data_IF_264790283713
#
_entry.id   IF_264790283713
#
_cell.length_a   1.000
_cell.length_b   1.000
_cell.length_c   1.000
_cell.angle_alpha   90.00
_cell.angle_beta   90.00
_cell.angle_gamma   90.00
#
_symmetry.space_group_name_H-M   'P 1'
#
loop_
_entity.id
_entity.type
_entity.pdbx_description
1 polymer ?
#
# COMPACT_ATOMS: atom_id res chain seq x y z
N UNK A 1 21.68 -2.33 30.88
CA UNK A 1 21.46 -1.22 30.08
C UNK A 1 21.37 0.07 30.09
N UNK A 2 22.09 1.07 29.87
CA UNK A 2 21.84 2.77 30.47
C UNK A 2 21.40 2.89 28.65
N UNK A 3 20.26 4.56 29.37
CA UNK A 3 19.79 4.92 28.35
C UNK A 3 19.81 6.17 28.24
N UNK A 4 19.73 7.33 27.40
CA UNK A 4 20.31 8.43 27.10
C UNK A 4 18.69 9.27 26.96
N UNK A 5 18.76 9.92 27.34
CA UNK A 5 17.42 10.86 27.00
C UNK A 5 17.85 11.96 25.84
N UNK A 6 17.24 11.77 25.00
CA UNK A 6 17.64 12.55 23.56
C UNK A 6 17.39 14.02 23.94
N UNK A 7 16.29 14.30 24.86
CA UNK A 7 15.86 15.43 25.10
C UNK A 7 16.47 16.28 25.85
N UNK A 8 17.38 16.23 27.27
CA UNK A 8 17.82 16.62 28.17
C UNK A 8 19.12 15.85 28.49
N UNK A 9 19.76 14.52 28.21
CA UNK A 9 20.63 14.26 28.26
C UNK A 9 21.05 13.51 29.62
N UNK A 10 19.78 13.41 30.22
CA UNK A 10 19.50 12.27 31.41
C UNK A 10 20.36 11.12 31.22
N UNK A 11 20.95 10.36 31.64
CA UNK A 11 21.75 9.28 31.38
C UNK A 11 21.47 8.21 33.06
N UNK A 12 20.38 6.81 32.91
CA UNK A 12 20.16 6.16 33.94
C UNK A 12 20.19 4.44 33.21
N UNK A 13 19.95 3.96 34.31
CA UNK A 13 19.48 2.05 33.82
C UNK A 13 18.53 2.54 33.01
N UNK A 14 17.99 1.68 32.20
CA UNK A 14 16.32 1.23 31.55
C UNK A 14 15.79 1.74 32.38
N UNK A 15 15.36 0.73 33.47
CA UNK A 15 14.73 0.18 34.61
C UNK A 15 14.40 1.91 35.39
N UNK A 16 15.25 2.86 35.44
CA UNK A 16 14.30 3.98 35.68
C UNK A 16 13.79 4.58 35.15
N UNK A 17 13.73 4.84 33.56
CA UNK A 17 12.33 4.90 32.73
C UNK A 17 11.73 4.54 33.14
N UNK A 18 11.14 3.15 33.57
CA UNK A 18 9.97 2.26 33.20
C UNK A 18 9.33 2.15 34.56
N UNK A 19 10.41 2.52 35.63
CA UNK A 19 10.13 1.72 37.53
C UNK A 19 8.87 2.60 37.91
N UNK A 20 8.17 3.09 37.01
CA UNK A 20 6.82 3.93 37.56
C UNK A 20 5.85 2.84 36.59
N UNK A 21 4.41 2.41 37.30
CA UNK A 21 3.42 1.52 37.06
C UNK A 21 2.42 1.90 35.72
N UNK A 22 2.76 3.13 35.38
CA UNK A 22 2.17 3.56 34.69
C UNK A 22 2.95 3.61 33.19
N UNK A 23 4.56 3.52 33.52
CA UNK A 23 5.46 3.72 32.17
C UNK A 23 5.13 2.01 31.87
N UNK A 24 5.47 1.31 32.62
CA UNK A 24 5.18 -0.64 32.57
C UNK A 24 3.86 -0.94 31.81
N UNK A 25 2.99 0.08 32.02
CA UNK A 25 1.26 -0.21 31.75
C UNK A 25 1.35 0.37 30.07
N UNK A 26 1.92 1.55 30.14
CA UNK A 26 2.42 1.74 28.52
C UNK A 26 3.08 1.34 27.91
N UNK A 27 4.45 0.45 28.11
CA UNK A 27 4.94 -0.21 27.25
C UNK A 27 3.99 -1.35 26.91
N UNK A 28 3.28 -1.93 27.33
CA UNK A 28 2.33 -3.41 27.74
C UNK A 28 1.33 -3.06 26.52
N UNK A 29 1.21 -2.03 26.96
CA UNK A 29 -0.42 -1.06 25.58
C UNK A 29 0.60 -1.38 24.31
N UNK A 30 1.78 -0.95 24.11
CA UNK A 30 2.46 -0.22 22.76
C UNK A 30 2.99 -1.76 22.42
N UNK A 31 3.00 -2.53 23.09
CA UNK A 31 2.96 -4.14 22.45
C UNK A 31 2.16 -4.50 21.69
N UNK A 32 0.78 -4.18 22.02
CA UNK A 32 -0.35 -4.59 21.04
C UNK A 32 -0.32 -3.98 20.23
N UNK A 33 0.49 -2.96 19.57
CA UNK A 33 0.10 -2.21 18.23
C UNK A 33 1.16 -2.85 17.16
N UNK A 34 0.09 -3.40 16.51
CA UNK A 34 1.00 -3.68 14.79
C UNK A 34 2.24 -2.94 14.07
N UNK A 35 3.32 -3.58 14.15
CA UNK A 35 4.89 -2.76 13.80
C UNK A 35 4.82 -1.84 13.06
N UNK A 36 3.79 -1.80 11.71
CA UNK A 36 3.44 -1.38 10.92
C UNK A 36 3.14 0.10 11.06
N UNK A 37 2.16 0.51 12.16
CA UNK A 37 1.65 1.63 13.04
C UNK A 37 2.96 2.18 14.17
N UNK A 38 3.53 1.79 14.22
CA UNK A 38 4.45 2.32 15.72
C UNK A 38 4.86 3.55 15.54
N UNK A 39 5.38 3.77 14.99
CA UNK A 39 5.90 5.80 14.54
C UNK A 39 5.01 6.17 14.07
N UNK A 40 4.48 6.08 13.32
CA UNK A 40 2.97 7.08 13.47
C UNK A 40 1.97 7.13 14.28
N UNK A 41 1.99 6.32 15.00
CA UNK A 41 1.35 6.10 16.63
C UNK A 41 1.79 7.31 17.45
N UNK A 42 3.14 7.09 17.95
CA UNK A 42 4.21 7.95 18.53
C UNK A 42 4.41 9.17 18.43
N UNK A 43 4.19 9.98 17.08
CA UNK A 43 3.66 11.60 16.19
C UNK A 43 2.42 11.60 16.65
N UNK A 44 1.75 10.82 16.68
CA UNK A 44 0.07 11.09 17.12
C UNK A 44 -0.10 10.89 18.51
N UNK A 45 0.56 10.28 19.35
CA UNK A 45 -0.01 10.63 20.45
C UNK A 45 0.88 11.88 21.09
N UNK A 46 1.86 12.38 20.22
CA UNK A 46 2.31 13.98 20.78
C UNK A 46 1.32 15.06 20.03
N UNK A 47 0.15 14.71 19.84
CA UNK A 47 -1.07 15.66 19.39
C UNK A 47 -1.99 15.88 20.46
N UNK A 48 -1.87 14.99 21.63
CA UNK A 48 -2.52 15.23 23.20
C UNK A 48 -1.66 15.87 23.78
N UNK A 49 -0.28 16.20 23.87
CA UNK A 49 0.56 16.80 24.85
C UNK A 49 0.66 17.83 25.25
N UNK A 50 0.13 18.34 26.73
CA UNK A 50 -0.56 19.64 26.70
C UNK A 50 0.86 20.39 26.29
N UNK A 51 0.28 21.58 26.39
CA UNK A 51 1.29 22.79 25.90
C UNK A 51 2.25 23.15 26.77
N UNK A 52 1.29 23.49 28.31
CA UNK A 52 2.63 23.78 29.47
C UNK A 52 3.36 22.68 30.01
N UNK A 53 2.98 21.39 29.74
CA UNK A 53 3.29 20.20 30.99
C UNK A 53 3.85 19.02 30.02
N UNK A 54 4.41 18.66 30.78
CA UNK A 54 4.93 17.27 30.16
C UNK A 54 3.82 15.91 30.19
N UNK A 55 3.75 15.62 28.98
CA UNK A 55 2.39 14.30 29.06
C UNK A 55 3.14 12.97 29.67
N UNK A 56 2.26 13.25 30.72
CA UNK A 56 2.51 11.77 31.66
C UNK A 56 1.96 10.67 31.19
N UNK A 57 2.68 9.32 31.17
CA UNK A 57 2.45 8.05 31.12
C UNK A 57 0.80 7.47 31.28
N UNK A 58 0.38 8.03 32.58
CA UNK A 58 -1.21 7.80 32.22
C UNK A 58 -2.02 8.49 31.42
N UNK A 59 -1.81 9.58 31.03
CA UNK A 59 -2.37 10.24 29.84
C UNK A 59 -2.30 9.41 28.76
N UNK A 60 -0.74 9.27 28.47
CA UNK A 60 -0.77 8.54 27.27
C UNK A 60 -1.65 7.25 27.40
N UNK A 61 -1.84 6.21 28.27
CA UNK A 61 -2.51 5.33 28.28
C UNK A 61 -3.94 5.34 28.20
N UNK A 62 -4.53 6.17 28.90
CA UNK A 62 -5.74 6.87 28.35
C UNK A 62 -6.23 7.25 26.87
N UNK A 63 -5.08 7.68 26.31
CA UNK A 63 -5.56 8.04 24.63
C UNK A 63 -4.90 6.55 24.46
N UNK A 64 -4.42 5.75 24.43
CA UNK A 64 -3.54 4.62 23.64
C UNK A 64 -5.02 3.97 23.61
N UNK A 65 -5.67 3.36 25.28
CA UNK A 65 -6.72 2.60 24.97
C UNK A 65 -7.78 2.50 24.35
N UNK A 66 -8.42 3.93 24.04
CA UNK A 66 -9.24 3.65 22.91
C UNK A 66 -9.07 3.48 21.78
N UNK A 67 -7.66 3.88 21.42
CA UNK A 67 -7.41 4.06 20.07
C UNK A 67 -6.63 1.91 19.95
N UNK A 68 -6.51 1.50 20.72
CA UNK A 68 -6.28 -0.33 20.80
C UNK A 68 -7.62 -0.71 20.51
N UNK A 69 -8.37 -0.49 21.13
CA UNK A 69 -9.51 -1.05 20.33
C UNK A 69 -10.36 -1.04 19.06
N UNK A 70 -9.77 -0.18 18.34
CA UNK A 70 -10.17 0.50 17.07
C UNK A 70 -8.89 -0.37 16.12
N UNK A 71 -7.98 -0.43 16.78
CA UNK A 71 -6.96 -1.31 15.94
C UNK A 71 -6.89 -2.51 15.73
N UNK A 72 -8.07 -3.20 17.38
CA UNK A 72 -7.88 -4.29 17.18
C UNK A 72 -9.57 -5.35 17.09
N UNK A 73 -10.47 -4.07 17.00
CA UNK A 73 -11.16 -4.69 15.69
C UNK A 73 -11.85 -4.36 14.21
N UNK A 74 -10.62 -3.14 13.83
CA UNK A 74 -10.34 -2.61 12.95
C UNK A 74 -12.02 -2.23 12.70
N UNK A 75 -12.55 -1.33 13.43
CA UNK A 75 -13.84 -0.67 13.54
C UNK A 75 -13.50 1.09 14.26
N UNK A 76 -14.18 1.65 13.52
CA UNK A 76 -14.19 2.58 14.30
C UNK A 76 -16.06 3.06 14.24
N UNK A 77 -16.62 3.71 15.57
CA UNK A 77 -18.09 4.51 15.09
C UNK A 77 -17.89 5.97 15.16
N UNK A 78 -18.27 6.56 14.16
CA UNK A 78 -19.36 7.91 14.11
C UNK A 78 -20.10 8.28 13.31
N UNK A 79 -20.98 9.15 13.56
CA UNK A 79 -22.19 9.95 13.63
C UNK A 79 -22.83 8.59 13.68
N UNK A 80 -23.02 7.67 14.68
CA UNK A 80 -23.82 6.80 15.03
C UNK A 80 -24.19 5.30 13.52
N UNK A 81 -23.10 5.47 12.79
CA UNK A 81 -22.78 4.37 11.67
C UNK A 81 -21.36 3.84 12.77
N UNK A 82 -21.04 2.24 12.17
CA UNK A 82 -19.82 1.36 12.21
C UNK A 82 -19.12 1.89 10.95
N UNK A 83 -17.85 2.13 10.89
CA UNK A 83 -17.23 1.57 9.76
C UNK A 83 -16.03 1.03 9.89
N UNK A 84 -15.48 -0.24 8.79
CA UNK A 84 -14.56 -1.06 9.13
C UNK A 84 -13.53 -0.01 8.31
N UNK A 85 -12.17 -0.27 8.82
CA UNK A 85 -11.03 0.21 8.63
C UNK A 85 -10.29 -0.57 8.78
N UNK A 86 -9.35 -0.99 7.45
CA UNK A 86 -8.14 -1.55 7.79
C UNK A 86 -7.14 -0.61 8.35
N UNK A 87 -5.84 -1.05 8.62
CA UNK A 87 -4.59 -0.81 9.34
C UNK A 87 -3.79 -0.02 8.67
N UNK A 88 -4.16 -0.06 7.31
CA UNK A 88 -3.40 0.68 5.95
C UNK A 88 -4.10 2.70 5.87
N UNK A 89 -5.79 1.83 5.69
CA UNK A 89 -6.12 3.17 6.44
C UNK A 89 -6.04 4.25 7.50
N UNK A 90 -5.89 3.11 8.66
CA UNK A 90 -5.26 4.09 10.12
C UNK A 90 -4.13 4.69 9.77
N UNK A 91 -3.00 3.89 9.03
CA UNK A 91 -1.41 4.65 9.32
C UNK A 91 -1.92 5.76 8.52
N UNK A 92 -2.66 6.21 7.49
CA UNK A 92 -2.57 7.46 6.59
C UNK A 92 -3.49 8.23 7.23
N UNK A 93 -4.23 8.09 8.21
CA UNK A 93 -5.79 8.97 8.60
C UNK A 93 -4.67 9.46 9.81
N UNK A 94 -3.81 8.88 10.81
CA UNK A 94 -3.01 9.21 11.60
C UNK A 94 -1.67 9.99 11.41
N UNK A 95 -1.28 9.48 9.48
CA UNK A 95 0.03 10.41 8.98
C UNK A 95 -0.86 11.65 8.36
N UNK A 96 -1.90 11.57 7.93
CA UNK A 96 -2.84 12.83 7.42
C UNK A 96 -2.94 13.86 8.81
N UNK A 97 -3.45 13.45 10.13
CA UNK A 97 -3.42 14.15 11.28
C UNK A 97 -1.73 15.10 12.02
N UNK A 98 -1.13 14.05 11.60
CA UNK A 98 0.48 14.35 12.40
C UNK A 98 0.83 15.45 11.12
N UNK A 99 0.98 15.22 9.73
CA UNK A 99 1.37 16.13 8.89
C UNK A 99 0.15 17.72 9.26
N UNK A 100 -0.28 18.14 9.43
CA UNK A 100 -1.70 19.13 9.79
C UNK A 100 -1.30 19.58 10.99
N UNK A 101 -0.53 19.05 11.83
CA UNK A 101 0.25 19.76 13.01
C UNK A 101 -0.27 21.32 13.39
N UNK A 102 0.00 22.05 12.54
CA UNK A 102 0.24 23.34 12.54
C UNK A 102 -1.40 23.57 12.22
N UNK A 103 -2.24 23.67 11.66
CA UNK A 103 -3.78 23.74 11.35
C UNK A 103 -4.60 23.30 12.62
N UNK A 104 -4.15 21.94 13.21
CA UNK A 104 -4.99 21.67 14.37
C UNK A 104 -4.62 22.81 15.84
N UNK A 105 -5.92 22.62 16.46
CA UNK A 105 -5.42 22.88 18.28
C UNK A 105 -5.58 21.93 18.69
N UNK A 106 -3.75 21.80 19.15
CA UNK A 106 -3.72 21.12 20.19
C UNK A 106 -3.70 21.87 21.77
N UNK A 107 -4.09 20.64 22.89
CA UNK A 107 -3.78 19.37 22.61
C UNK A 107 -5.72 18.90 21.84
N UNK A 108 -5.15 17.63 21.42
CA UNK A 108 -6.39 17.24 20.88
C UNK A 108 -7.06 16.66 22.44
N UNK A 109 -8.32 16.71 22.24
CA UNK A 109 -9.01 16.36 23.58
C UNK A 109 -9.90 14.80 23.23
N UNK A 110 -9.56 13.76 22.19
CA UNK A 110 -9.96 12.83 21.95
C UNK A 110 -9.85 12.66 20.52
N UNK A 111 -10.27 11.47 20.23
CA UNK A 111 -10.33 10.83 18.76
C UNK A 111 -11.42 10.94 17.69
N UNK A 112 -12.38 11.68 17.93
CA UNK A 112 -13.22 12.07 17.32
C UNK A 112 -12.76 12.90 15.78
N UNK A 113 -12.19 13.56 15.67
CA UNK A 113 -11.33 13.87 14.48
C UNK A 113 -11.00 12.62 13.65
N UNK A 114 -10.03 11.77 14.29
CA UNK A 114 -9.32 10.91 13.34
C UNK A 114 -10.86 9.92 12.92
N UNK A 115 -11.49 9.78 13.44
CA UNK A 115 -12.97 8.80 13.22
C UNK A 115 -14.21 9.79 12.11
N UNK A 116 -14.05 11.03 12.27
CA UNK A 116 -14.02 11.73 10.71
C UNK A 116 -13.50 11.89 10.19
N UNK A 117 -12.28 11.81 10.02
CA UNK A 117 -10.96 11.41 8.91
C UNK A 117 -11.45 9.80 8.34
N UNK A 118 -11.90 8.97 8.96
CA UNK A 118 -11.46 7.98 8.66
C UNK A 118 -12.94 7.28 7.70
N UNK A 119 -13.96 7.82 8.29
CA UNK A 119 -15.44 7.97 7.80
C UNK A 119 -15.41 8.82 6.75
N UNK A 120 -14.90 9.67 6.69
CA UNK A 120 -15.04 10.52 5.02
C UNK A 120 -14.21 9.69 4.33
N UNK A 121 -13.13 9.11 4.38
CA UNK A 121 -12.21 8.00 3.35
C UNK A 121 -13.55 6.94 3.11
N UNK A 122 -13.44 6.42 3.89
CA UNK A 122 -14.76 5.27 3.68
C UNK A 122 -16.14 5.65 2.34
N UNK A 123 -16.49 6.83 3.05
CA UNK A 123 -17.67 7.18 2.49
C UNK A 123 -16.73 7.29 0.68
N UNK A 124 -16.33 8.33 0.43
CA UNK A 124 -15.27 8.03 -0.96
C UNK A 124 -15.16 6.86 -1.38
N UNK A 125 -15.02 6.07 -0.61
CA UNK A 125 -14.63 4.61 -1.44
C UNK A 125 -15.90 3.86 -2.02
N UNK A 126 -16.67 4.10 -0.81
CA UNK A 126 -17.96 3.61 -0.86
C UNK A 126 -18.66 4.26 -2.45
N UNK A 127 -18.63 5.27 -2.09
CA UNK A 127 -18.98 6.20 -3.41
C UNK A 127 -18.41 6.23 -4.89
N UNK A 128 -17.68 6.09 -5.22
CA UNK A 128 -16.65 5.40 -6.00
C UNK A 128 -17.02 4.25 -6.50
N UNK A 129 -17.05 3.18 -5.62
CA UNK A 129 -17.34 1.88 -6.41
C UNK A 129 -18.55 1.45 -7.04
N UNK A 130 -19.74 2.31 -6.37
CA UNK A 130 -20.94 2.54 -6.35
C UNK A 130 -20.75 3.31 -8.13
N UNK A 131 -20.33 4.34 -8.34
CA UNK A 131 -20.27 5.24 -9.22
C UNK A 131 -19.99 3.92 -10.05
N UNK A 132 -18.67 3.19 -10.35
CA UNK A 132 -17.90 2.02 -11.09
C UNK A 132 -19.10 0.97 -11.36
N UNK A 133 -19.68 0.62 -10.40
CA UNK A 133 -21.07 -0.20 -10.72
C UNK A 133 -21.93 0.46 -11.62
N UNK A 134 -22.35 1.60 -11.13
CA UNK A 134 -23.55 2.33 -12.25
C UNK A 134 -23.15 2.58 -13.55
N UNK A 135 -21.79 2.27 -13.42
CA UNK A 135 -20.77 2.84 -14.90
C UNK A 135 -21.28 1.59 -15.87
N UNK A 136 -20.56 0.45 -15.05
CA UNK A 136 -20.78 -1.03 -15.36
C UNK A 136 -22.08 -1.56 -15.95
N UNK A 137 -23.19 -0.98 -14.80
CA UNK A 137 -24.72 -1.50 -15.50
C UNK A 137 -25.26 -0.77 -16.31
N UNK A 138 -25.08 0.30 -16.47
CA UNK A 138 -25.65 1.38 -17.61
C UNK A 138 -24.51 0.99 -19.11
N UNK A 139 -23.15 0.37 -19.16
CA UNK A 139 -22.83 -0.32 -20.79
C UNK A 139 -23.34 -1.22 -20.69
N UNK A 140 -24.14 -1.05 -22.48
CA UNK A 140 -24.71 -1.83 -23.12
C UNK A 140 -24.16 -3.64 -22.68
N UNK A 141 -24.92 -4.64 -22.62
CA UNK A 141 -23.64 -6.01 -23.28
C UNK A 141 -22.96 -5.89 -24.28
N UNK A 142 -21.30 -5.86 -24.07
CA UNK A 142 -20.42 -6.38 -24.99
C UNK A 142 -20.93 -6.83 -26.30
N UNK A 143 -20.85 -6.05 -27.38
CA UNK A 143 -21.42 -7.01 -28.82
C UNK A 143 -20.48 -8.65 -28.49
N UNK A 144 -21.88 -10.02 -28.44
CA UNK A 144 -21.23 -11.27 -28.42
C UNK A 144 -20.07 -11.42 -29.30
N UNK A 145 -19.11 -11.73 -28.85
CA UNK A 145 -17.72 -12.09 -29.49
C UNK A 145 -18.16 -12.67 -30.47
N UNK A 146 -18.52 -12.34 -31.69
CA UNK A 146 -18.41 -13.40 -33.11
C UNK A 146 -16.96 -13.80 -33.34
N UNK A 147 -16.91 -15.23 -33.08
CA UNK A 147 -15.97 -16.00 -32.90
C UNK A 147 -15.06 -15.70 -34.48
N UNK A 148 -13.66 -14.86 -34.28
CA UNK A 148 -13.05 -14.51 -34.99
C UNK A 148 -12.86 -15.84 -36.65
N UNK A 149 -13.09 -15.43 -37.80
CA UNK A 149 -12.81 -15.86 -39.03
C UNK A 149 -11.89 -16.86 -38.66
N UNK A 150 -12.03 -17.89 -38.92
CA UNK A 150 -10.59 -18.84 -39.31
C UNK A 150 -9.25 -17.81 -40.02
N UNK A 151 -9.95 -17.32 -40.75
CA UNK A 151 -8.38 -16.13 -41.22
C UNK A 151 -8.40 -15.07 -39.96
N UNK A 152 -8.98 -14.04 -39.35
CA UNK A 152 -8.55 -13.16 -38.12
C UNK A 152 -7.82 -14.09 -36.98
N UNK A 153 -8.13 -15.62 -36.71
CA UNK A 153 -7.33 -16.53 -35.86
C UNK A 153 -5.90 -16.54 -36.17
N UNK A 154 -5.61 -16.54 -37.65
CA UNK A 154 -4.75 -16.94 -38.24
C UNK A 154 -3.83 -15.15 -38.25
N UNK A 155 -4.22 -14.16 -38.27
CA UNK A 155 -3.60 -13.49 -37.90
C UNK A 155 -3.10 -12.49 -36.91
N UNK A 156 -4.22 -13.58 -35.87
CA UNK A 156 -4.26 -13.06 -34.19
C UNK A 156 -2.95 -14.10 -34.00
N UNK A 157 -3.12 -15.22 -34.37
CA UNK A 157 -1.82 -16.22 -34.17
C UNK A 157 -0.76 -15.79 -34.51
N UNK A 158 -0.32 -15.37 -35.91
CA UNK A 158 0.71 -14.28 -36.52
C UNK A 158 1.20 -13.36 -35.61
N UNK A 159 0.43 -12.24 -34.76
CA UNK A 159 1.03 -11.56 -34.32
C UNK A 159 1.36 -11.36 -33.09
N UNK A 160 0.60 -12.45 -32.10
CA UNK A 160 0.90 -12.98 -31.41
C UNK A 160 2.46 -13.74 -31.04
N UNK A 161 2.60 -14.48 -32.11
CA UNK A 161 4.08 -15.43 -32.12
C UNK A 161 5.37 -13.83 -32.61
N UNK A 162 4.66 -13.30 -33.56
CA UNK A 162 5.91 -11.56 -33.37
C UNK A 162 6.03 -11.27 -32.21
N UNK A 163 5.05 -11.20 -31.45
CA UNK A 163 5.05 -10.85 -30.18
C UNK A 163 5.98 -11.96 -28.90
N UNK A 164 6.15 -12.85 -29.03
CA UNK A 164 6.58 -13.73 -28.16
C UNK A 164 7.67 -13.50 -28.74
N UNK A 165 8.51 -13.71 -30.27
CA UNK A 165 9.54 -13.73 -31.09
C UNK A 165 10.39 -12.25 -30.29
N UNK A 166 9.93 -11.30 -30.55
CA UNK A 166 10.08 -10.16 -29.86
C UNK A 166 10.62 -9.92 -28.79
N UNK A 167 10.06 -10.77 -28.07
CA UNK A 167 10.60 -10.72 -25.84
C UNK A 167 11.63 -11.63 -25.77
N UNK A 168 11.83 -12.58 -27.05
CA UNK A 168 13.15 -13.86 -26.52
C UNK A 168 13.89 -12.66 -27.34
N UNK A 169 13.89 -12.11 -28.22
CA UNK A 169 15.07 -11.44 -28.64
C UNK A 169 15.52 -10.30 -28.05
N UNK A 170 14.82 -9.62 -27.22
CA UNK A 170 15.03 -8.51 -26.29
C UNK A 170 15.54 -9.05 -24.89
N UNK A 171 15.09 -10.27 -24.77
CA UNK A 171 15.90 -11.63 -23.71
C UNK A 171 16.78 -12.08 -23.84
N UNK A 172 17.69 -12.23 -25.25
CA UNK A 172 18.83 -12.80 -25.44
C UNK A 172 19.69 -11.15 -25.25
N UNK A 173 19.23 -9.91 -26.11
CA UNK A 173 20.17 -9.21 -26.17
C UNK A 173 20.27 -8.58 -24.68
N UNK A 174 19.57 -8.50 -23.91
CA UNK A 174 19.98 -8.44 -22.18
C UNK A 174 21.06 -9.28 -21.86
N UNK A 175 21.01 -10.93 -22.26
CA UNK A 175 22.06 -11.61 -22.07
C UNK A 175 23.55 -11.49 -22.45
N UNK A 176 24.13 -10.42 -23.18
CA UNK A 176 25.18 -10.34 -24.10
C UNK A 176 25.58 -11.59 -25.47
N UNK A 177 24.66 -12.24 -25.49
CA UNK A 177 24.91 -13.47 -26.34
C UNK A 177 24.77 -12.87 -27.42
N UNK A 178 25.99 -12.60 -28.14
CA UNK A 178 26.19 -12.35 -29.92
C UNK A 178 25.66 -13.34 -30.50
N UNK A 179 24.19 -13.81 -30.37
CA UNK A 179 23.51 -14.55 -31.47
C UNK A 179 23.36 -14.11 -33.02
N UNK A 180 24.00 -14.96 -34.08
CA UNK A 180 24.63 -14.74 -35.12
C UNK A 180 23.12 -15.09 -36.03
N UNK A 181 23.08 -14.08 -36.91
CA UNK A 181 21.72 -14.88 -37.85
C UNK A 181 21.31 -16.14 -38.36
N UNK A 182 22.64 -16.67 -38.13
CA UNK A 182 22.24 -18.24 -38.29
C UNK A 182 22.12 -19.07 -37.12
N UNK A 183 22.48 -18.53 -35.69
CA UNK A 183 22.26 -19.57 -34.72
C UNK A 183 20.89 -18.77 -34.36
N UNK A 184 20.38 -17.71 -34.96
CA UNK A 184 18.67 -17.55 -34.49
C UNK A 184 18.01 -18.28 -35.67
N UNK A 185 18.08 -18.41 -37.08
CA UNK A 185 17.55 -19.18 -37.85
C UNK A 185 17.14 -20.78 -37.34
N UNK A 186 18.39 -20.91 -37.22
CA UNK A 186 18.62 -22.77 -36.48
C UNK A 186 16.97 -22.49 -35.71
N UNK A 187 17.41 -22.13 -34.65
CA UNK A 187 16.41 -21.59 -33.62
C UNK A 187 15.25 -21.75 -33.35
N UNK A 188 14.78 -21.22 -34.26
CA UNK A 188 13.19 -20.57 -35.11
C UNK A 188 13.00 -21.72 -36.27
N UNK A 189 13.88 -22.43 -36.36
CA UNK A 189 13.36 -23.46 -37.46
C UNK A 189 13.39 -24.70 -36.43
N UNK A 190 14.08 -25.50 -35.48
CA UNK A 190 13.71 -26.10 -34.56
C UNK A 190 12.44 -26.10 -33.92
N UNK A 191 12.08 -24.54 -33.68
CA UNK A 191 11.10 -24.39 -32.75
C UNK A 191 9.59 -24.71 -33.71
N UNK A 192 9.47 -25.21 -35.04
CA UNK A 192 9.20 -25.24 -36.32
C UNK A 192 8.30 -24.15 -37.24
N UNK A 193 9.20 -23.02 -36.96
CA UNK A 193 8.64 -21.97 -37.78
C UNK A 193 8.90 -22.16 -39.25
N UNK A 194 8.08 -21.51 -40.26
CA UNK A 194 8.44 -21.94 -41.60
C UNK A 194 9.09 -21.12 -42.38
N UNK A 195 10.37 -21.32 -42.83
CA UNK A 195 10.83 -20.44 -43.63
C UNK A 195 10.68 -18.65 -43.85
N UNK A 196 9.88 -18.91 -44.95
CA UNK A 196 9.29 -17.80 -45.48
C UNK A 196 8.68 -16.64 -43.62
N UNK A 197 8.46 -17.59 -42.73
CA UNK A 197 8.20 -16.55 -41.56
C UNK A 197 9.27 -16.10 -40.23
N UNK A 198 10.60 -17.55 -40.58
CA UNK A 198 11.93 -16.81 -40.10
C UNK A 198 12.46 -15.50 -41.20
N UNK A 199 12.56 -15.65 -42.69
CA UNK A 199 12.89 -14.91 -42.96
C UNK A 199 12.66 -13.47 -42.92
N UNK A 200 11.12 -13.23 -42.87
CA UNK A 200 10.41 -11.83 -42.18
C UNK A 200 10.35 -11.45 -41.32
N UNK A 201 11.29 -12.22 -40.20
CA UNK A 201 11.36 -11.82 -38.82
C UNK A 201 12.77 -11.36 -38.59
N UNK A 202 13.28 -12.44 -39.31
CA UNK A 202 14.97 -11.67 -38.81
C UNK A 202 14.78 -10.14 -39.93
N UNK A 203 14.50 -9.93 -41.24
CA UNK A 203 14.71 -9.12 -41.60
C UNK A 203 14.04 -7.58 -41.23
N UNK A 204 13.18 -8.07 -40.18
CA UNK A 204 12.05 -6.63 -39.53
C UNK A 204 12.97 -6.48 -38.31
N UNK A 205 13.66 -7.69 -37.62
CA UNK A 205 14.01 -7.27 -36.15
C UNK A 205 15.89 -6.76 -35.92
N UNK A 206 16.57 -7.65 -37.27
CA UNK A 206 18.03 -6.80 -37.44
C UNK A 206 18.15 -6.48 -38.88
N UNK A 207 18.08 -4.97 -38.98
CA UNK A 207 18.30 -4.31 -39.61
C UNK A 207 19.77 -4.54 -40.93
#
# INVERSE_FOLDING_TARGET
>A
MHCICPACGFNAPLLSFTSEAAAHRFAELTLRVPPALGNVLQLYLHLFAPAKHRMTFEKACRVLEPLLVVIETGNVRYAKRDWSVSHAQLAEALGYMVGRRAELELPLRNHNYLAKVLSSAANKLEAATEAQQIQQKREPPAPTPVAPTADEQKVIARRKAVEELGAELAAAKRLRLEVTRDQLADHLFAAGHTKADIEFALDKVLP
#
